data_IF_035087184112
#
_entry.id   IF_035087184112
#
_cell.length_a   1.000
_cell.length_b   1.000
_cell.length_c   1.000
_cell.angle_alpha   90.00
_cell.angle_beta   90.00
_cell.angle_gamma   90.00
#
_symmetry.space_group_name_H-M   'P 1'
#
loop_
_entity.id
_entity.type
_entity.pdbx_description
1 polymer ?
#
# COMPACT_ATOMS: atom_id res chain seq x y z
N UNK A 1 -6.97 -2.60 10.12
CA UNK A 1 -5.50 -2.35 9.86
C UNK A 1 -5.45 -1.03 10.82
N UNK A 2 -4.23 -1.24 11.71
CA UNK A 2 -3.71 0.30 12.83
C UNK A 2 -2.77 0.69 11.78
N UNK A 3 -2.20 1.60 12.06
CA UNK A 3 -0.82 2.32 11.35
C UNK A 3 0.11 1.75 12.15
N UNK A 4 0.38 0.95 13.29
CA UNK A 4 1.44 0.32 13.59
C UNK A 4 1.28 -1.46 13.16
N UNK A 5 0.34 -1.92 12.45
CA UNK A 5 0.42 -2.89 11.16
C UNK A 5 0.50 -2.89 10.78
N UNK A 6 0.34 -1.93 9.67
CA UNK A 6 1.02 -1.34 8.39
C UNK A 6 2.44 -0.58 8.50
N UNK A 7 2.49 -0.49 9.24
CA UNK A 7 4.14 -0.07 9.08
C UNK A 7 5.27 -1.12 9.69
N UNK A 8 4.50 -2.58 10.36
CA UNK A 8 5.39 -3.43 10.83
C UNK A 8 5.42 -4.49 9.79
N UNK A 9 4.41 -4.56 8.55
CA UNK A 9 4.35 -4.81 7.68
C UNK A 9 4.77 -4.62 6.56
N UNK A 10 5.23 -2.82 5.89
CA UNK A 10 5.89 -2.48 5.46
C UNK A 10 7.35 -2.46 5.65
N UNK A 11 8.07 -2.90 7.31
CA UNK A 11 9.27 -3.15 7.76
C UNK A 11 9.53 -4.57 7.23
N UNK A 12 8.84 -5.42 7.59
CA UNK A 12 8.63 -6.58 7.68
C UNK A 12 9.07 -7.64 6.04
N UNK A 13 8.30 -7.28 5.65
CA UNK A 13 8.23 -7.23 4.11
C UNK A 13 8.66 -6.38 2.93
N UNK A 14 9.15 -5.30 3.61
CA UNK A 14 10.15 -4.72 2.46
C UNK A 14 9.58 -4.71 1.19
N UNK A 15 8.39 -4.13 0.77
CA UNK A 15 7.94 -4.35 -0.45
C UNK A 15 8.51 -3.19 -1.20
N UNK A 16 8.80 -2.80 -2.29
CA UNK A 16 9.29 -1.73 -3.48
C UNK A 16 8.24 -0.41 -3.16
N UNK A 17 8.34 0.02 -3.11
CA UNK A 17 7.45 2.03 -2.78
C UNK A 17 7.98 2.98 -3.14
N UNK A 18 7.34 3.66 -3.82
CA UNK A 18 7.43 5.28 -4.21
C UNK A 18 6.42 6.11 -4.13
N UNK A 19 6.81 7.27 -3.92
CA UNK A 19 5.68 8.28 -4.19
C UNK A 19 5.87 8.58 -5.72
N UNK A 20 3.99 8.46 -6.10
CA UNK A 20 4.04 8.86 -7.04
C UNK A 20 2.75 9.53 -7.73
N UNK A 21 2.19 10.44 -8.44
CA UNK A 21 1.19 11.21 -8.33
C UNK A 21 0.39 9.90 -9.19
N UNK A 22 -0.93 10.15 -8.74
CA UNK A 22 -2.15 9.08 -8.88
C UNK A 22 -3.03 9.81 -9.72
N UNK A 23 -2.71 9.61 -11.19
CA UNK A 23 -4.01 10.56 -11.70
C UNK A 23 -5.58 9.93 -11.71
N UNK A 24 -5.78 9.56 -11.44
CA UNK A 24 -7.49 9.24 -10.90
C UNK A 24 -7.31 9.89 -9.62
N UNK A 25 -7.03 9.99 -8.55
CA UNK A 25 -6.68 10.88 -6.92
C UNK A 25 -6.39 12.07 -7.45
N UNK A 26 -5.93 12.14 -8.64
CA UNK A 26 -5.43 13.67 -8.48
C UNK A 26 -4.71 14.18 -7.47
N UNK A 27 -3.63 13.67 -7.01
CA UNK A 27 -3.01 13.73 -6.02
C UNK A 27 -1.47 13.01 -5.85
N UNK A 28 -0.23 13.50 -5.10
CA UNK A 28 0.91 12.11 -4.75
C UNK A 28 0.07 10.93 -3.82
N UNK A 29 0.99 10.10 -4.14
CA UNK A 29 0.08 9.32 -3.58
C UNK A 29 1.37 7.94 -3.26
N UNK A 30 1.31 7.03 -2.35
CA UNK A 30 2.71 6.04 -2.51
C UNK A 30 1.76 4.87 -3.48
N UNK A 31 2.48 4.40 -4.31
CA UNK A 31 2.64 3.05 -5.16
C UNK A 31 3.11 1.89 -4.43
N UNK A 32 3.06 1.13 -3.79
CA UNK A 32 3.53 -0.04 -3.33
C UNK A 32 3.28 -1.08 -4.35
N UNK A 33 4.65 -2.00 -4.14
CA UNK A 33 4.55 -3.38 -5.38
C UNK A 33 4.96 -4.32 -4.21
N UNK A 34 3.82 -4.97 -3.69
CA UNK A 34 4.18 -5.97 -3.39
C UNK A 34 4.36 -7.39 -4.17
N UNK A 35 5.70 -7.96 -3.57
CA UNK A 35 5.80 -9.24 -4.66
C UNK A 35 4.44 -9.81 -4.31
N UNK A 36 4.21 -11.13 -5.15
CA UNK A 36 3.02 -12.00 -5.12
C UNK A 36 2.77 -12.85 -4.14
N UNK A 37 3.55 -13.47 -3.70
CA UNK A 37 4.12 -14.45 -2.59
C UNK A 37 3.58 -13.45 -1.07
N UNK A 38 3.89 -12.08 -1.18
CA UNK A 38 3.36 -11.38 0.09
C UNK A 38 1.63 -10.72 -0.25
N UNK A 39 1.27 -11.16 -1.25
CA UNK A 39 -0.18 -10.73 -1.17
C UNK A 39 -0.89 -11.36 -0.60
N UNK A 40 -0.89 -12.79 0.09
CA UNK A 40 -2.03 -13.38 1.02
C UNK A 40 -1.75 -12.44 2.44
N UNK A 41 -0.34 -12.11 2.76
CA UNK A 41 -0.53 -11.70 3.84
C UNK A 41 -0.66 -9.71 3.96
N UNK A 42 -0.72 -9.33 2.86
CA UNK A 42 -0.94 -7.73 2.69
C UNK A 42 -2.97 -8.38 2.29
N UNK A 43 -2.98 -8.76 1.95
CA UNK A 43 -4.67 -8.95 1.86
C UNK A 43 -5.44 -9.34 3.03
N UNK A 44 -4.82 -10.41 4.26
CA UNK A 44 -5.35 -10.35 5.36
C UNK A 44 -4.85 -9.07 6.24
N UNK A 45 -4.34 -7.98 6.31
CA UNK A 45 -3.63 -7.24 6.69
C UNK A 45 -5.43 -6.02 6.43
N UNK A 46 -5.34 -5.97 5.03
CA UNK A 46 -6.63 -4.96 4.39
C UNK A 46 -8.20 -5.25 4.55
N UNK A 47 -8.22 -7.13 4.94
CA UNK A 47 -9.35 -7.79 5.06
C UNK A 47 -10.40 -6.78 5.47
N UNK A 48 -10.10 -6.33 7.06
CA UNK A 48 -11.21 -5.79 8.07
C UNK A 48 -11.62 -4.39 7.21
N UNK A 49 -10.67 -4.23 5.79
CA UNK A 49 -11.39 -3.10 5.14
C UNK A 49 -11.81 -2.69 3.89
N UNK A 50 -11.46 -3.87 3.31
CA UNK A 50 -12.01 -4.48 2.13
C UNK A 50 -13.93 -4.44 2.35
N UNK A 51 -14.75 -3.53 1.92
CA UNK A 51 -15.94 -3.91 1.59
C UNK A 51 -16.67 -5.06 0.29
N UNK A 52 -17.73 -5.44 -0.02
CA UNK A 52 -18.09 -5.85 -1.65
C UNK A 52 -17.63 -5.62 -2.55
N UNK A 53 -16.62 -4.63 -2.52
CA UNK A 53 -15.96 -4.00 -3.65
C UNK A 53 -14.33 -4.37 -4.16
N UNK A 54 -13.86 -4.66 -2.41
CA UNK A 54 -12.68 -4.30 -2.78
C UNK A 54 -11.42 -3.59 -2.93
N UNK A 55 -10.35 -3.99 -3.23
CA UNK A 55 -9.14 -2.64 -3.41
C UNK A 55 -9.04 -3.04 -5.21
N UNK A 56 -8.91 -2.00 -6.05
CA UNK A 56 -8.74 -2.06 -6.88
C UNK A 56 -6.45 -2.41 -7.07
N UNK A 57 -6.37 -3.31 -8.25
CA UNK A 57 -4.55 -2.99 -8.22
C UNK A 57 -4.64 -3.64 -9.59
N UNK A 58 -3.33 -3.22 -9.74
CA UNK A 58 -2.75 -3.91 -11.10
C UNK A 58 -1.85 -5.17 -11.21
N UNK A 59 -1.99 -6.01 -11.66
CA UNK A 59 -0.60 -6.78 -11.63
C UNK A 59 0.19 -6.33 -13.13
N UNK A 60 1.99 -6.59 -12.41
CA UNK A 60 2.73 -6.67 -13.61
C UNK A 60 3.84 -7.53 -13.15
N UNK A 61 3.63 -8.32 -14.42
CA UNK A 61 4.60 -9.48 -13.79
C UNK A 61 4.58 -10.38 -12.29
N UNK A 62 5.67 -10.52 -11.48
CA UNK A 62 5.37 -11.37 -10.19
C UNK A 62 4.93 -9.66 -8.84
N UNK A 63 4.76 -8.49 -9.06
CA UNK A 63 4.35 -8.11 -8.56
C UNK A 63 2.69 -7.64 -8.88
N UNK A 64 2.10 -7.03 -7.37
CA UNK A 64 1.04 -6.46 -7.28
C UNK A 64 1.02 -4.62 -7.35
N UNK A 65 0.59 -3.88 -7.90
CA UNK A 65 0.70 -2.42 -7.42
C UNK A 65 -0.76 -2.11 -7.34
N UNK A 66 -0.25 -1.22 -6.12
CA UNK A 66 -1.45 -1.09 -5.06
C UNK A 66 -1.29 0.61 -4.53
N UNK A 67 -2.19 1.60 -4.68
CA UNK A 67 -2.44 2.74 -4.13
C UNK A 67 -2.87 3.00 -3.06
N UNK A 68 -1.84 3.27 -2.29
CA UNK A 68 -1.97 3.91 -0.78
C UNK A 68 -2.56 4.68 -0.07
N UNK A 69 -3.27 6.09 -0.56
CA UNK A 69 -3.83 6.59 -0.17
C UNK A 69 -5.16 5.77 0.38
N UNK A 70 -6.34 5.39 -0.29
CA UNK A 70 -7.49 5.08 -0.15
C UNK A 70 -7.73 4.18 0.62
N UNK A 71 -6.29 3.42 1.16
CA UNK A 71 -6.26 2.25 2.25
C UNK A 71 -5.69 2.71 3.58
N UNK A 72 -4.81 4.16 3.38
CA UNK A 72 -4.86 4.60 4.68
C UNK A 72 -5.78 5.36 5.08
N UNK A 73 -6.42 6.43 4.02
CA UNK A 73 -7.75 7.06 4.51
C UNK A 73 -8.85 6.03 5.03
N UNK A 74 -9.13 5.17 4.42
CA UNK A 74 -10.47 3.96 4.85
C UNK A 74 -9.66 3.96 6.68
N UNK A 75 -8.87 3.87 7.11
CA UNK A 75 -8.65 3.10 8.49
C UNK A 75 -7.48 4.32 8.84
N UNK A 76 -8.05 5.32 8.49
CA UNK A 76 -7.29 6.87 9.29
C UNK A 76 -5.64 6.78 10.08
N UNK A 77 -5.05 6.40 8.96
CA UNK A 77 -3.91 6.07 8.73
C UNK A 77 -3.00 7.82 8.21
N UNK A 78 -2.10 8.26 8.86
CA UNK A 78 -1.34 9.43 7.91
C UNK A 78 -0.12 8.28 7.30
N UNK A 79 -0.47 8.37 6.01
CA UNK A 79 0.49 7.74 5.14
C UNK A 79 1.76 8.26 5.31
N UNK A 80 2.00 9.54 5.59
CA UNK A 80 3.73 9.73 5.91
C UNK A 80 4.26 9.35 7.59
N UNK A 81 3.84 8.82 8.40
CA UNK A 81 3.94 8.00 9.12
C UNK A 81 4.40 6.20 9.12
N UNK A 82 4.17 6.14 7.90
CA UNK A 82 4.03 4.84 7.17
C UNK A 82 5.21 5.24 5.98
N UNK A 83 5.16 6.14 5.09
CA UNK A 83 6.24 6.26 4.18
C UNK A 83 6.70 7.82 3.72
N UNK A 84 8.09 7.58 4.34
CA UNK A 84 8.90 9.48 4.24
C UNK A 84 8.54 10.13 3.21
N UNK A 85 7.70 11.38 3.45
CA UNK A 85 7.50 11.98 1.94
C UNK A 85 8.96 12.53 0.74
N UNK A 86 8.51 12.16 -0.38
CA UNK A 86 9.37 12.12 -1.38
C UNK A 86 10.38 10.48 -1.36
N UNK A 87 10.25 9.92 -0.53
CA UNK A 87 11.36 8.77 -0.23
C UNK A 87 10.58 7.66 -1.28
N UNK A 88 11.54 7.02 -1.48
CA UNK A 88 11.39 5.41 -2.35
C UNK A 88 11.94 4.12 -1.46
N UNK A 89 11.75 2.82 -1.75
CA UNK A 89 12.56 1.42 -1.60
C UNK A 89 12.07 0.95 -3.02
N UNK A 90 13.61 1.19 -3.52
CA UNK A 90 13.55 0.17 -4.51
C UNK A 90 14.84 -0.99 -3.93
N UNK A 91 14.30 -2.08 -4.12
CA UNK A 91 15.35 -3.69 -3.55
C UNK A 91 15.53 -4.33 -4.55
#
# INVERSE_FOLDING_TARGET
>A
MTELELYKWVQEKSPEWRWQYNDEAKQDDVLILPYSFHFESFSKLVEKGCDEEGIECRIKGDYFAVWMLDICEYFDINIENIFSKGGYNDF
#
